data_IF_407583351206
#
_entry.id   IF_407583351206
#
_cell.length_a   1.000
_cell.length_b   1.000
_cell.length_c   1.000
_cell.angle_alpha   90.00
_cell.angle_beta   90.00
_cell.angle_gamma   90.00
#
_symmetry.space_group_name_H-M   'P 1'
#
loop_
_entity.id
_entity.type
_entity.pdbx_description
1 polymer ?
#
# COMPACT_ATOMS: atom_id res chain seq x y z
N UNK A 1 5.21 43.00 63.91
CA UNK A 1 5.83 42.95 62.73
C UNK A 1 5.35 42.00 61.79
N UNK A 2 4.66 42.26 60.94
CA UNK A 2 3.60 41.44 60.05
C UNK A 2 3.93 41.32 58.64
N UNK A 3 4.57 40.70 57.93
CA UNK A 3 5.62 40.81 56.73
C UNK A 3 4.22 40.15 55.85
N UNK A 4 3.83 40.86 55.03
CA UNK A 4 2.66 40.50 53.77
C UNK A 4 3.57 39.87 52.87
N UNK A 5 3.38 38.09 52.56
CA UNK A 5 3.76 37.48 51.14
C UNK A 5 2.91 37.64 50.44
N UNK A 6 3.15 38.91 49.78
CA UNK A 6 2.32 38.98 48.33
C UNK A 6 2.36 37.79 46.90
N UNK A 7 1.58 37.01 46.98
CA UNK A 7 1.96 35.91 45.61
C UNK A 7 1.12 36.49 44.63
N UNK A 8 2.60 36.79 44.08
CA UNK A 8 2.10 36.98 42.11
C UNK A 8 1.98 35.96 41.58
N UNK A 9 0.45 35.69 41.14
CA UNK A 9 -0.05 34.50 40.53
C UNK A 9 0.12 35.19 39.02
N UNK A 10 1.38 34.91 38.41
CA UNK A 10 1.52 34.71 36.97
C UNK A 10 0.65 34.07 36.26
N UNK A 11 -0.31 34.66 35.57
CA UNK A 11 -1.61 33.79 34.56
C UNK A 11 -0.57 33.59 33.36
N UNK A 12 -0.15 32.43 33.05
CA UNK A 12 0.15 32.03 32.27
C UNK A 12 -0.53 32.15 30.79
N UNK A 13 -1.11 32.50 30.31
CA UNK A 13 -2.34 32.26 28.92
C UNK A 13 -1.43 31.92 28.14
N UNK A 14 -1.42 30.62 27.72
CA UNK A 14 -0.77 29.84 26.79
C UNK A 14 -1.31 29.81 25.80
N UNK A 15 -0.81 31.40 24.74
CA UNK A 15 -1.05 31.36 23.23
C UNK A 15 -1.45 29.80 22.78
N UNK A 16 -2.44 29.54 22.93
CA UNK A 16 -2.39 28.41 22.14
C UNK A 16 -2.40 29.25 20.30
N UNK A 17 -0.61 29.27 19.73
CA UNK A 17 -1.06 29.53 18.47
C UNK A 17 -1.76 28.74 17.47
N UNK A 18 -2.84 28.92 17.25
CA UNK A 18 -3.50 28.14 16.29
C UNK A 18 -2.53 28.15 15.00
N UNK A 19 -1.00 27.49 14.75
CA UNK A 19 -0.87 27.07 13.81
C UNK A 19 -1.84 26.33 12.53
N UNK A 20 -1.84 27.22 11.77
CA UNK A 20 -2.43 26.89 10.58
C UNK A 20 -2.12 25.64 10.05
N UNK A 21 -2.19 24.46 10.06
CA UNK A 21 -1.87 22.94 9.70
C UNK A 21 -1.45 23.40 8.79
N UNK A 22 0.04 23.59 7.61
CA UNK A 22 0.16 23.71 6.87
C UNK A 22 0.57 22.26 6.05
N UNK A 23 -0.28 21.22 5.34
CA UNK A 23 -0.55 20.12 5.06
C UNK A 23 0.49 20.48 3.35
N UNK A 24 1.75 19.63 3.22
CA UNK A 24 2.59 19.43 2.08
C UNK A 24 2.57 18.30 1.81
N UNK A 25 2.44 18.21 0.16
CA UNK A 25 2.39 16.60 -0.44
C UNK A 25 3.28 15.87 -0.29
N UNK A 26 4.67 16.18 -0.13
CA UNK A 26 5.80 15.22 0.94
C UNK A 26 4.74 14.70 2.40
N UNK A 27 4.56 15.55 3.33
CA UNK A 27 3.40 15.23 4.25
C UNK A 27 2.82 14.75 4.40
N UNK A 28 1.94 14.34 2.74
CA UNK A 28 0.92 13.23 2.99
C UNK A 28 1.39 12.10 2.56
N UNK A 29 2.69 11.98 1.60
CA UNK A 29 3.27 10.80 1.51
C UNK A 29 4.27 10.25 2.59
N UNK A 30 4.33 10.58 3.60
CA UNK A 30 5.11 10.05 4.73
C UNK A 30 3.93 9.35 5.57
N UNK A 31 2.71 10.46 5.93
CA UNK A 31 1.46 9.93 6.96
C UNK A 31 0.75 8.42 6.16
N UNK A 32 0.88 8.44 4.81
CA UNK A 32 0.84 7.12 4.11
C UNK A 32 1.43 5.80 4.45
N UNK A 33 2.71 6.50 4.62
CA UNK A 33 3.48 5.33 4.94
C UNK A 33 3.64 4.60 6.13
N UNK A 34 3.11 5.89 7.55
CA UNK A 34 3.08 5.43 8.52
C UNK A 34 1.82 4.96 8.92
N UNK A 35 0.72 5.47 8.55
CA UNK A 35 -0.72 5.67 9.46
C UNK A 35 -2.00 4.41 8.74
N UNK A 36 -1.14 4.06 6.92
CA UNK A 36 -2.23 3.50 6.16
C UNK A 36 -2.30 1.97 7.01
N UNK A 37 -3.55 1.47 6.71
CA UNK A 37 -3.86 0.10 7.65
C UNK A 37 -3.10 -1.37 7.40
N UNK A 38 -2.29 -1.16 5.74
CA UNK A 38 -1.21 -1.89 5.47
C UNK A 38 -0.08 -2.22 6.22
N UNK A 39 0.19 -1.08 6.82
CA UNK A 39 1.53 -0.85 8.05
C UNK A 39 1.73 -1.52 8.59
N UNK A 40 0.63 -2.25 9.65
CA UNK A 40 0.38 -3.12 10.77
C UNK A 40 0.80 -4.58 10.18
N UNK A 41 0.57 -4.63 8.68
CA UNK A 41 0.59 -6.14 8.17
C UNK A 41 2.53 -6.82 8.36
N UNK A 42 3.31 -5.31 8.75
CA UNK A 42 4.80 -5.52 8.26
C UNK A 42 5.17 -6.41 9.77
N UNK A 43 4.53 -5.55 10.95
CA UNK A 43 4.73 -6.35 12.09
C UNK A 43 4.17 -7.69 12.50
N UNK A 44 2.87 -8.41 11.70
CA UNK A 44 2.00 -9.28 11.71
C UNK A 44 3.15 -10.78 11.21
N UNK A 45 3.22 -10.07 9.31
CA UNK A 45 4.38 -11.05 9.15
C UNK A 45 5.39 -10.84 9.74
N UNK A 46 6.41 -10.11 10.65
CA UNK A 46 7.67 -10.76 11.24
C UNK A 46 7.04 -11.25 12.55
N UNK A 47 6.42 -11.37 12.95
CA UNK A 47 5.46 -12.15 14.36
C UNK A 47 5.17 -13.69 13.63
N UNK A 48 4.69 -14.00 12.69
CA UNK A 48 4.67 -14.90 11.85
C UNK A 48 5.79 -15.69 11.63
N UNK A 49 6.78 -14.99 10.93
CA UNK A 49 7.86 -15.30 10.85
C UNK A 49 8.62 -16.03 11.49
N UNK A 50 8.70 -15.36 12.80
CA UNK A 50 9.53 -15.98 14.20
C UNK A 50 8.84 -16.89 14.73
N UNK A 51 7.48 -17.33 14.50
CA UNK A 51 6.77 -18.51 14.69
C UNK A 51 7.14 -19.61 14.24
N UNK A 52 7.54 -19.14 12.59
CA UNK A 52 7.50 -20.33 11.51
C UNK A 52 9.12 -20.81 12.17
N UNK A 53 9.95 -19.48 12.26
CA UNK A 53 11.68 -20.07 12.22
C UNK A 53 11.26 -20.82 13.68
N UNK A 54 10.92 -20.53 14.85
CA UNK A 54 10.80 -21.44 16.04
C UNK A 54 10.46 -23.33 15.44
N UNK A 55 8.96 -23.13 14.93
CA UNK A 55 8.66 -24.34 14.32
C UNK A 55 9.49 -25.15 13.37
N UNK A 56 10.77 -24.45 12.74
CA UNK A 56 11.28 -25.34 11.87
C UNK A 56 12.72 -25.52 13.05
N UNK A 57 12.96 -24.94 13.62
CA UNK A 57 13.63 -25.84 14.75
C UNK A 57 13.28 -26.38 15.95
N UNK A 58 12.15 -26.56 16.15
CA UNK A 58 11.27 -27.44 16.88
C UNK A 58 11.78 -28.93 16.24
N UNK A 59 11.86 -29.03 15.25
CA UNK A 59 12.35 -30.36 14.77
C UNK A 59 13.69 -31.01 14.85
N UNK A 60 14.79 -29.98 15.82
CA UNK A 60 15.61 -30.33 16.23
C UNK A 60 15.22 -31.08 17.61
N UNK A 61 14.53 -30.97 17.75
CA UNK A 61 14.25 -31.36 19.33
C UNK A 61 13.90 -32.74 19.68
N UNK A 62 13.87 -34.00 20.15
CA UNK A 62 13.12 -34.81 20.57
C UNK A 62 11.67 -34.84 20.18
N UNK A 63 11.19 -36.03 19.57
CA UNK A 63 9.80 -36.15 19.29
C UNK A 63 9.27 -37.40 20.81
N UNK A 64 8.14 -37.19 21.16
CA UNK A 64 7.68 -37.83 21.97
C UNK A 64 6.37 -38.47 21.58
N UNK A 65 6.02 -39.91 21.21
CA UNK A 65 4.72 -39.98 20.70
C UNK A 65 4.44 -41.42 21.25
N UNK A 66 3.06 -41.39 22.16
CA UNK A 66 2.11 -42.27 22.98
C UNK A 66 1.41 -42.84 22.20
N UNK A 67 1.55 -44.64 21.73
CA UNK A 67 0.64 -45.13 20.73
C UNK A 67 -0.22 -46.41 21.34
N UNK A 68 -1.31 -46.38 21.81
CA UNK A 68 -2.01 -47.30 22.55
C UNK A 68 -3.00 -48.29 21.53
N UNK A 69 -2.67 -49.52 21.41
CA UNK A 69 -3.38 -50.28 20.51
C UNK A 69 -3.86 -51.78 21.13
N UNK A 70 -5.52 -52.03 20.65
CA UNK A 70 -6.15 -52.98 20.48
C UNK A 70 -6.52 -53.79 19.62
N UNK A 71 -6.16 -54.98 19.19
CA UNK A 71 -6.58 -55.40 18.07
C UNK A 71 -7.22 -56.81 18.20
N UNK A 72 -8.18 -57.30 17.69
CA UNK A 72 -8.58 -58.80 17.79
C UNK A 72 -8.36 -59.03 15.76
N UNK A 73 -7.00 -59.95 15.42
CA UNK A 73 -6.87 -60.74 14.73
C UNK A 73 -7.78 -61.57 14.32
N UNK A 74 -7.89 -62.28 13.47
CA UNK A 74 -8.80 -63.24 12.88
C UNK A 74 -8.02 -64.70 12.72
N UNK A 75 -6.99 -64.53 12.62
CA UNK A 75 -5.57 -65.62 12.79
C UNK A 75 -4.77 -65.07 13.08
N UNK A 76 -3.62 -66.28 13.62
CA UNK A 76 -1.89 -65.55 14.49
C UNK A 76 -1.52 -66.81 14.13
N UNK A 77 0.21 -66.15 14.43
CA UNK A 77 1.07 -66.94 13.81
C UNK A 77 0.98 -68.40 14.84
N UNK A 78 1.30 -69.45 13.90
CA UNK A 78 1.10 -70.57 14.61
C UNK A 78 2.15 -71.36 14.09
N UNK A 79 3.20 -72.14 14.64
CA UNK A 79 4.36 -73.09 14.78
C UNK A 79 3.76 -74.27 13.74
N UNK A 80 4.15 -74.52 12.67
CA UNK A 80 3.39 -75.94 11.99
C UNK A 80 4.43 -77.32 12.36
N UNK A 81 4.79 -77.48 13.83
CA UNK A 81 5.40 -78.33 14.34
C UNK A 81 4.82 -79.33 15.34
N UNK A 82 4.70 -80.17 15.72
CA UNK A 82 3.81 -81.23 16.40
C UNK A 82 4.94 -81.17 17.97
N UNK A 83 4.56 -80.61 19.10
CA UNK A 83 5.09 -80.83 20.37
C UNK A 83 5.81 -80.10 20.69
N UNK A 84 5.85 -78.50 20.13
CA UNK A 84 6.54 -77.74 20.97
C UNK A 84 6.51 -77.14 21.86
N UNK A 85 5.52 -77.30 22.69
CA UNK A 85 5.22 -77.09 23.86
C UNK A 85 4.88 -75.20 23.52
N UNK A 86 4.94 -74.91 22.54
CA UNK A 86 4.88 -73.12 22.21
C UNK A 86 2.85 -72.99 22.02
N UNK A 87 2.50 -72.06 22.87
CA UNK A 87 0.80 -71.75 22.47
C UNK A 87 1.19 -70.68 21.70
N UNK A 88 0.07 -70.73 20.85
CA UNK A 88 0.24 -69.73 19.66
C UNK A 88 -0.30 -67.96 20.72
N UNK A 89 0.53 -67.15 19.81
CA UNK A 89 -0.57 -65.83 20.38
C UNK A 89 -1.64 -65.42 20.50
N UNK A 90 -2.49 -65.01 21.21
CA UNK A 90 -3.79 -64.56 21.64
C UNK A 90 -4.57 -63.95 20.34
N UNK A 91 -5.74 -63.86 20.03
CA UNK A 91 -6.32 -63.44 18.90
C UNK A 91 -6.45 -61.81 19.72
N UNK A 92 -6.21 -61.44 20.33
CA UNK A 92 -6.54 -60.53 21.24
C UNK A 92 -5.46 -59.92 21.32
N UNK A 93 -4.88 -58.87 20.91
CA UNK A 93 -3.72 -58.33 21.20
C UNK A 93 -3.31 -56.81 21.71
N UNK A 94 -2.81 -56.78 22.88
CA UNK A 94 -3.19 -55.24 23.28
C UNK A 94 -1.40 -54.63 23.42
N UNK A 95 -0.99 -53.28 23.24
CA UNK A 95 0.02 -53.01 22.88
C UNK A 95 0.25 -51.54 23.45
N UNK A 96 0.86 -51.27 24.34
CA UNK A 96 1.24 -49.80 24.55
C UNK A 96 2.86 -48.98 24.63
N UNK A 97 3.06 -48.44 23.75
CA UNK A 97 4.31 -47.87 23.26
C UNK A 97 5.08 -46.14 23.46
N UNK A 98 5.38 -46.00 24.27
CA UNK A 98 6.12 -44.81 24.37
C UNK A 98 7.39 -45.13 23.51
N UNK A 99 7.66 -43.41 22.42
CA UNK A 99 8.54 -43.42 21.03
C UNK A 99 9.06 -42.45 21.45
N UNK A 100 10.75 -42.13 21.30
CA UNK A 100 11.35 -40.99 20.90
C UNK A 100 11.71 -41.17 19.41
N UNK A 101 11.90 -40.31 18.86
CA UNK A 101 12.61 -39.71 18.16
C UNK A 101 13.35 -38.49 17.75
N UNK A 102 14.87 -38.62 17.72
CA UNK A 102 15.81 -37.37 17.37
C UNK A 102 16.23 -37.59 16.24
N UNK A 103 16.26 -36.19 15.86
CA UNK A 103 16.48 -35.85 14.23
C UNK A 103 17.93 -35.74 14.76
N UNK A 104 19.09 -36.36 14.21
CA UNK A 104 20.66 -35.99 14.73
C UNK A 104 21.23 -35.39 13.55
N UNK A 105 20.61 -35.67 12.07
CA UNK A 105 21.57 -35.04 10.97
C UNK A 105 20.95 -34.93 9.40
N UNK A 106 20.52 -34.21 9.01
CA UNK A 106 19.53 -33.41 8.21
C UNK A 106 20.47 -33.15 7.15
N UNK A 107 21.23 -33.47 7.01
CA UNK A 107 22.14 -32.70 5.22
C UNK A 107 22.14 -31.27 5.47
N UNK A 108 21.79 -30.90 6.21
CA UNK A 108 21.63 -29.07 6.53
C UNK A 108 20.12 -28.78 5.66
N UNK A 109 19.45 -29.32 5.79
CA UNK A 109 18.01 -29.59 5.67
C UNK A 109 16.92 -28.16 6.04
N UNK A 110 17.13 -28.33 7.20
CA UNK A 110 16.66 -27.86 8.94
C UNK A 110 17.00 -25.68 8.13
N UNK A 111 18.61 -26.05 7.93
CA UNK A 111 19.36 -24.61 7.99
C UNK A 111 18.83 -23.80 6.63
N UNK A 112 19.01 -24.98 5.20
CA UNK A 112 17.96 -24.43 4.35
C UNK A 112 16.74 -24.06 4.30
N UNK A 113 16.03 -24.81 5.06
CA UNK A 113 14.37 -24.20 5.51
C UNK A 113 14.12 -23.02 5.88
N UNK A 114 14.98 -22.65 7.13
CA UNK A 114 14.95 -21.50 7.59
C UNK A 114 15.35 -20.09 6.97
N UNK A 115 16.48 -20.64 5.85
CA UNK A 115 16.99 -19.38 4.83
C UNK A 115 16.16 -19.48 4.60
N UNK A 116 15.61 -20.55 3.41
CA UNK A 116 13.97 -19.98 2.57
C UNK A 116 12.81 -19.31 3.07
N UNK A 117 12.91 -19.55 4.17
CA UNK A 117 11.20 -18.54 5.32
C UNK A 117 11.95 -17.09 5.10
N UNK A 118 13.26 -17.12 5.49
CA UNK A 118 13.70 -15.62 5.89
C UNK A 118 14.06 -15.19 4.26
N UNK A 119 13.76 -15.75 3.27
CA UNK A 119 13.84 -15.06 1.66
C UNK A 119 12.56 -14.64 1.45
N UNK A 120 11.36 -15.40 2.09
CA UNK A 120 9.72 -15.29 1.55
C UNK A 120 9.24 -14.46 2.10
N UNK A 121 10.08 -14.05 3.72
CA UNK A 121 9.87 -12.33 5.03
C UNK A 121 10.25 -11.38 3.90
N UNK A 122 11.64 -11.33 3.46
CA UNK A 122 12.00 -10.16 2.77
C UNK A 122 11.29 -9.89 1.62
N UNK A 123 10.53 -10.84 0.85
CA UNK A 123 9.57 -10.88 -0.33
C UNK A 123 8.90 -10.19 0.03
N UNK A 124 7.86 -10.88 0.89
CA UNK A 124 6.29 -10.36 1.77
C UNK A 124 6.74 -9.29 2.16
N UNK A 125 8.12 -8.05 2.57
CA UNK A 125 8.14 -7.15 3.22
C UNK A 125 8.24 -6.13 2.13
N UNK A 126 8.62 -6.13 1.17
CA UNK A 126 9.09 -5.45 -0.23
C UNK A 126 7.55 -5.58 -0.97
N UNK A 127 6.87 -6.30 -0.93
CA UNK A 127 5.51 -6.81 -1.77
C UNK A 127 4.36 -5.29 -1.13
N UNK A 128 4.40 -5.53 0.04
CA UNK A 128 4.22 -4.45 1.26
C UNK A 128 4.81 -2.95 0.74
N UNK A 129 5.65 -2.71 0.75
CA UNK A 129 6.15 -1.34 0.66
C UNK A 129 5.74 -0.99 -1.12
N UNK A 130 5.80 -1.75 -1.96
CA UNK A 130 5.46 -1.85 -3.31
C UNK A 130 4.05 -1.29 -3.07
N UNK A 131 3.31 -1.84 -2.82
CA UNK A 131 1.67 -1.54 -2.30
C UNK A 131 1.25 -0.22 -1.27
N UNK A 132 2.10 0.30 -0.46
CA UNK A 132 2.28 1.36 0.43
C UNK A 132 2.62 2.73 -0.85
N UNK A 133 3.99 2.69 -1.75
CA UNK A 133 4.32 2.79 -2.76
C UNK A 133 3.39 3.20 -3.59
N UNK A 134 2.41 3.01 -4.32
CA UNK A 134 1.33 2.74 -5.70
C UNK A 134 0.49 4.13 -4.94
N UNK A 135 -0.03 3.92 -3.26
CA UNK A 135 -1.16 5.09 -2.64
C UNK A 135 -0.27 6.44 -3.23
N UNK A 136 0.67 6.78 -3.48
CA UNK A 136 1.18 8.19 -3.50
C UNK A 136 0.20 8.65 -5.07
N UNK A 137 0.30 7.63 -5.98
CA UNK A 137 -0.64 8.29 -7.36
C UNK A 137 -2.08 8.61 -6.77
N UNK A 138 -2.61 7.87 -5.89
CA UNK A 138 -3.92 8.14 -5.23
C UNK A 138 -3.78 9.30 -3.96
N UNK A 139 -2.47 9.88 -3.59
CA UNK A 139 -2.11 10.81 -2.87
C UNK A 139 -2.52 11.96 -3.89
N UNK A 140 -1.29 11.88 -4.78
CA UNK A 140 -1.80 13.06 -5.73
C UNK A 140 -3.07 13.35 -5.97
N UNK A 141 -3.28 12.66 -6.95
CA UNK A 141 -4.92 12.98 -7.23
C UNK A 141 -5.83 13.98 -6.29
N UNK A 142 -5.99 13.30 -4.99
CA UNK A 142 -6.96 13.91 -4.30
C UNK A 142 -6.06 15.37 -3.94
N UNK A 143 -5.09 15.45 -3.41
CA UNK A 143 -3.86 16.81 -3.15
C UNK A 143 -4.15 18.09 -4.00
N UNK A 144 -4.28 17.01 -5.82
CA UNK A 144 -4.34 18.18 -6.79
C UNK A 144 -5.37 18.60 -6.76
N UNK A 145 -6.26 17.72 -6.28
CA UNK A 145 -7.91 17.97 -6.92
C UNK A 145 -8.31 19.27 -5.50
N UNK A 146 -8.01 18.84 -4.14
CA UNK A 146 -8.20 19.82 -3.42
C UNK A 146 -7.16 21.52 -4.13
N UNK A 147 -6.19 21.30 -4.53
CA UNK A 147 -6.18 22.36 -5.05
C UNK A 147 -6.35 23.32 -5.79
N UNK A 148 -6.74 22.58 -7.29
CA UNK A 148 -8.29 23.01 -8.02
C UNK A 148 -9.16 23.72 -7.82
N UNK A 149 -9.90 23.14 -6.71
CA UNK A 149 -10.65 23.31 -6.61
C UNK A 149 -10.74 24.66 -5.30
N UNK A 150 -9.72 24.80 -4.59
CA UNK A 150 -9.20 26.06 -4.08
C UNK A 150 -9.04 27.33 -5.33
N UNK A 151 -8.30 26.80 -5.89
CA UNK A 151 -7.79 28.15 -7.14
C UNK A 151 -9.30 28.33 -7.66
N UNK A 152 -10.25 27.59 -8.28
CA UNK A 152 -11.70 27.88 -8.63
C UNK A 152 -12.31 28.72 -7.96
N UNK A 153 -12.20 28.25 -6.11
CA UNK A 153 -13.38 29.06 -5.39
C UNK A 153 -12.52 30.40 -5.47
N UNK A 154 -11.44 30.72 -5.13
CA UNK A 154 -10.85 32.41 -5.03
C UNK A 154 -10.95 33.10 -6.33
N UNK A 155 -11.00 32.05 -7.10
CA UNK A 155 -11.49 33.18 -8.87
C UNK A 155 -13.40 33.22 -8.73
N UNK A 156 -13.75 32.06 -8.11
CA UNK A 156 -15.15 32.53 -7.60
C UNK A 156 -15.56 33.83 -7.30
N UNK A 157 -14.93 33.93 -5.85
CA UNK A 157 -15.22 34.97 -4.92
C UNK A 157 -14.46 36.28 -5.61
N UNK A 158 -13.37 36.29 -6.62
CA UNK A 158 -13.48 37.61 -7.12
C UNK A 158 -13.69 38.41 -7.66
N UNK A 159 -14.76 36.76 -9.01
CA UNK A 159 -15.68 37.39 -9.47
C UNK A 159 -16.81 37.95 -9.05
N UNK A 160 -17.30 37.57 -8.38
CA UNK A 160 -18.55 38.18 -7.44
C UNK A 160 -18.49 39.21 -6.80
N UNK A 161 -17.15 39.28 -6.51
CA UNK A 161 -16.98 41.02 -5.40
C UNK A 161 -17.05 41.36 -6.85
N UNK A 162 -16.40 41.50 -7.95
CA UNK A 162 -16.41 42.07 -8.94
C UNK A 162 -17.82 42.55 -9.52
N UNK A 163 -18.66 41.41 -10.08
CA UNK A 163 -19.87 41.82 -9.93
C UNK A 163 -21.45 42.34 -8.82
N UNK A 164 -21.00 42.02 -8.11
CA UNK A 164 -21.32 42.86 -6.66
C UNK A 164 -21.50 44.64 -6.53
N UNK A 165 -20.04 45.17 -6.89
CA UNK A 165 -19.78 46.43 -7.26
C UNK A 165 -20.33 46.92 -7.83
N UNK A 166 -20.42 46.13 -9.50
CA UNK A 166 -21.19 46.67 -10.66
C UNK A 166 -22.72 46.53 -10.44
N UNK A 167 -23.51 45.68 -9.68
CA UNK A 167 -24.48 45.72 -9.56
C UNK A 167 -25.38 46.59 -8.72
N UNK A 168 -24.18 47.63 -7.67
CA UNK A 168 -24.27 48.57 -6.92
C UNK A 168 -24.43 49.87 -7.96
N UNK A 169 -23.51 49.86 -8.76
CA UNK A 169 -23.87 50.91 -9.77
C UNK A 169 -24.45 50.73 -11.34
N UNK A 170 -24.79 49.52 -11.41
CA UNK A 170 -26.49 49.52 -12.61
C UNK A 170 -27.04 50.36 -11.50
N UNK A 171 -27.78 49.98 -10.26
CA UNK A 171 -29.03 49.62 -9.73
C UNK A 171 -29.16 51.55 -9.53
N UNK A 172 -27.97 52.08 -9.10
CA UNK A 172 -28.35 53.80 -8.70
C UNK A 172 -28.23 53.97 -10.63
N UNK A 173 -27.75 53.28 -11.34
CA UNK A 173 -28.07 54.19 -12.99
C UNK A 173 -29.71 53.95 -13.27
N UNK A 174 -30.06 53.09 -13.29
CA UNK A 174 -31.76 52.29 -13.19
C UNK A 174 -32.69 53.68 -12.21
N UNK A 175 -32.13 54.10 -11.02
CA UNK A 175 -32.63 55.18 -10.53
C UNK A 175 -32.86 56.23 -10.84
N UNK A 176 -32.11 56.90 -11.38
CA UNK A 176 -31.28 57.49 -12.59
C UNK A 176 -31.80 57.77 -13.80
N UNK A 177 -32.32 56.88 -14.38
CA UNK A 177 -32.93 56.61 -15.77
C UNK A 177 -32.24 56.72 -16.52
N UNK A 178 -30.64 56.46 -16.25
CA UNK A 178 -29.46 56.42 -17.52
C UNK A 178 -29.48 54.92 -17.72
N UNK A 179 -30.04 53.71 -17.09
CA UNK A 179 -29.77 52.62 -17.61
C UNK A 179 -31.55 52.12 -17.98
N UNK A 180 -31.28 50.47 -18.72
CA UNK A 180 -32.72 49.77 -18.82
C UNK A 180 -33.14 49.36 -17.34
N UNK A 181 -34.18 49.18 -17.51
CA UNK A 181 -34.93 48.23 -15.78
C UNK A 181 -34.50 47.17 -15.38
N UNK A 182 -34.46 46.22 -16.40
CA UNK A 182 -33.87 45.24 -16.28
C UNK A 182 -32.45 44.49 -16.20
N UNK A 183 -31.57 45.47 -16.21
CA UNK A 183 -30.17 45.58 -16.65
C UNK A 183 -29.68 44.70 -15.19
N UNK A 184 -29.94 45.26 -14.36
CA UNK A 184 -29.58 44.50 -12.77
C UNK A 184 -29.80 43.29 -12.62
N UNK A 185 -31.41 42.64 -13.01
CA UNK A 185 -31.60 41.74 -13.30
C UNK A 185 -30.95 40.49 -13.84
N UNK A 186 -30.10 40.53 -14.65
CA UNK A 186 -29.07 40.06 -15.52
C UNK A 186 -27.95 39.36 -14.52
N UNK A 187 -27.31 41.20 -13.68
CA UNK A 187 -26.36 40.55 -12.75
C UNK A 187 -26.45 39.43 -11.63
N UNK A 188 -27.71 40.06 -10.95
CA UNK A 188 -28.75 38.85 -10.05
C UNK A 188 -28.51 37.55 -10.27
N UNK A 189 -28.52 37.07 -11.59
CA UNK A 189 -29.12 35.89 -12.13
C UNK A 189 -27.55 35.33 -12.39
N UNK A 190 -26.55 35.77 -12.97
CA UNK A 190 -25.21 35.14 -12.66
C UNK A 190 -24.66 34.92 -10.77
N UNK A 191 -24.56 36.61 -10.08
CA UNK A 191 -24.52 35.64 -8.63
C UNK A 191 -25.24 34.89 -8.36
N UNK A 192 -26.59 34.07 -8.52
CA UNK A 192 -26.97 33.11 -8.29
C UNK A 192 -26.13 31.96 -8.39
N UNK A 193 -26.04 32.23 -9.99
CA UNK A 193 -25.29 31.08 -10.50
C UNK A 193 -23.75 30.73 -10.16
N UNK A 194 -23.24 31.65 -9.59
CA UNK A 194 -21.82 31.59 -9.00
C UNK A 194 -22.30 31.24 -7.75
N UNK A 195 -23.09 31.51 -6.77
CA UNK A 195 -23.47 30.93 -5.50
C UNK A 195 -23.59 29.19 -5.56
N UNK A 196 -24.27 28.66 -6.88
CA UNK A 196 -24.73 27.75 -6.86
C UNK A 196 -22.91 26.93 -7.08
N UNK A 197 -22.27 27.86 -8.18
CA UNK A 197 -21.08 27.00 -8.55
C UNK A 197 -20.31 26.85 -7.05
N UNK A 198 -20.26 27.71 -6.28
CA UNK A 198 -19.57 27.57 -5.04
C UNK A 198 -19.89 26.92 -3.85
N UNK A 199 -21.40 26.47 -3.82
CA UNK A 199 -22.22 25.56 -2.85
C UNK A 199 -21.50 24.20 -3.60
N UNK A 200 -21.11 23.94 -4.77
CA UNK A 200 -21.21 22.38 -5.66
C UNK A 200 -19.55 22.71 -5.22
N UNK A 201 -18.28 23.43 -5.60
CA UNK A 201 -16.95 23.42 -5.61
C UNK A 201 -16.83 23.37 -3.95
N UNK A 202 -17.62 23.57 -2.97
CA UNK A 202 -17.20 23.49 -1.62
C UNK A 202 -17.56 22.04 -1.09
N UNK A 203 -18.67 21.60 -1.38
CA UNK A 203 -18.91 20.43 -1.18
C UNK A 203 -18.05 19.35 -1.93
N UNK A 204 -17.34 19.29 -3.04
CA UNK A 204 -16.59 18.38 -3.73
C UNK A 204 -14.82 18.87 -3.01
N UNK A 205 -14.55 20.09 -2.98
CA UNK A 205 -13.34 19.73 -1.77
C UNK A 205 -13.62 19.05 -0.10
N UNK A 206 -15.12 19.31 0.19
CA UNK A 206 -14.90 18.70 1.58
C UNK A 206 -14.66 17.17 1.19
N UNK A 207 -15.80 16.58 0.48
CA UNK A 207 -15.40 15.32 0.06
C UNK A 207 -13.87 15.11 -0.29
N UNK A 208 -13.21 15.39 -0.98
CA UNK A 208 -12.08 15.06 -1.78
C UNK A 208 -10.77 15.02 -0.07
N UNK A 209 -11.14 16.66 0.87
CA UNK A 209 -10.42 16.37 1.74
C UNK A 209 -10.42 15.32 2.97
N UNK A 210 -12.11 15.30 3.32
CA UNK A 210 -12.61 13.98 4.01
C UNK A 210 -11.83 12.26 3.46
N UNK A 211 -11.74 12.49 2.34
CA UNK A 211 -10.80 11.31 1.52
C UNK A 211 -9.54 10.99 1.85
N UNK A 212 -8.97 12.18 1.07
CA UNK A 212 -7.26 12.37 2.04
C UNK A 212 -7.07 12.13 3.56
N UNK A 213 -7.70 12.47 4.61
CA UNK A 213 -7.97 12.61 5.78
C UNK A 213 -7.91 11.04 5.90
N UNK A 214 -8.67 10.58 5.88
CA UNK A 214 -8.82 8.81 5.65
C UNK A 214 -7.44 7.99 4.93
N UNK A 215 -7.29 8.62 3.99
CA UNK A 215 -6.38 7.90 3.66
C UNK A 215 -4.82 7.93 4.15
N UNK A 216 -4.78 9.65 4.84
CA UNK A 216 -3.19 9.63 5.31
C UNK A 216 -3.29 9.27 6.51
N UNK A 217 -4.91 9.12 7.42
CA UNK A 217 -4.90 8.34 8.63
C UNK A 217 -5.10 9.86 9.65
N UNK A 218 -5.38 11.21 9.44
CA UNK A 218 -4.73 12.03 10.44
C UNK A 218 -6.05 13.15 9.71
N UNK A 219 -6.85 13.84 10.67
CA UNK A 219 -7.92 14.39 10.84
C UNK A 219 -7.49 15.56 9.95
N UNK A 220 -8.23 16.09 8.81
CA UNK A 220 -7.70 17.04 8.37
C UNK A 220 -8.94 18.08 8.12
N UNK A 221 -9.37 19.36 8.55
CA UNK A 221 -10.19 20.19 8.29
C UNK A 221 -10.30 21.59 7.40
N UNK A 222 -11.97 22.36 7.18
CA UNK A 222 -11.76 22.81 6.68
C UNK A 222 -10.92 24.59 5.98
N UNK A 223 -10.24 24.09 7.58
CA UNK A 223 -9.23 25.37 7.79
C UNK A 223 -8.02 25.31 7.59
N UNK A 224 -7.55 23.59 6.76
CA UNK A 224 -6.34 22.95 6.14
C UNK A 224 -5.98 23.66 5.42
N UNK A 225 -4.78 24.28 5.56
CA UNK A 225 -4.16 24.91 4.26
C UNK A 225 -3.04 24.10 3.17
N UNK A 226 -3.19 24.06 2.09
CA UNK A 226 -2.78 23.09 1.37
C UNK A 226 -1.61 23.94 0.52
N UNK A 227 -0.65 23.38 0.63
CA UNK A 227 0.84 24.29 0.01
C UNK A 227 0.99 23.83 -1.21
N UNK A 228 0.82 24.74 -2.24
CA UNK A 228 1.44 24.60 -4.05
C UNK A 228 2.46 24.13 -3.98
N UNK A 229 3.12 22.92 -4.16
CA UNK A 229 4.63 22.71 -4.73
C UNK A 229 5.09 23.37 -5.55
N UNK A 230 6.28 23.49 -6.15
CA UNK A 230 7.13 23.79 -7.16
C UNK A 230 7.82 22.48 -7.43
N UNK A 231 7.11 21.29 -8.24
CA UNK A 231 8.02 20.45 -8.77
C UNK A 231 9.12 20.25 -9.62
N UNK A 232 9.90 19.78 -9.85
CA UNK A 232 11.04 20.03 -10.67
C UNK A 232 11.60 18.40 -11.25
N UNK A 233 10.88 18.32 -12.50
CA UNK A 233 11.23 16.55 -12.64
C UNK A 233 12.44 16.23 -12.74
N UNK A 234 12.98 15.21 -12.33
CA UNK A 234 14.50 14.73 -11.83
C UNK A 234 14.78 14.03 -13.38
N UNK A 235 15.95 14.66 -13.95
CA UNK A 235 16.88 13.79 -14.81
C UNK A 235 17.14 12.80 -15.01
N UNK A 236 17.23 12.13 -13.59
CA UNK A 236 18.09 10.95 -13.30
C UNK A 236 18.02 9.72 -14.15
N UNK A 237 18.66 8.92 -15.06
CA UNK A 237 18.60 7.88 -15.83
C UNK A 237 18.30 6.64 -14.97
N UNK A 238 18.30 6.03 -14.17
CA UNK A 238 17.92 5.30 -13.29
C UNK A 238 16.72 5.25 -12.66
N UNK A 239 15.90 4.38 -12.92
CA UNK A 239 14.64 3.66 -12.17
C UNK A 239 14.83 3.29 -10.70
N UNK A 240 14.26 4.41 -9.41
CA UNK A 240 14.75 3.47 -8.37
C UNK A 240 13.28 3.07 -8.07
N UNK A 241 12.41 2.45 -8.76
CA UNK A 241 11.21 1.65 -8.60
C UNK A 241 11.52 0.66 -7.54
N UNK A 242 10.52 0.36 -6.11
CA UNK A 242 10.96 -0.20 -5.09
C UNK A 242 10.49 -1.94 -5.74
N UNK A 243 9.37 -1.80 -6.95
CA UNK A 243 8.65 -3.19 -7.86
C UNK A 243 10.96 -3.85 -8.33
N UNK A 244 11.92 -3.53 -8.94
CA UNK A 244 12.73 -3.69 -9.19
C UNK A 244 13.50 -4.39 -8.13
N UNK A 245 13.16 -4.28 -6.86
CA UNK A 245 14.33 -5.13 -5.57
C UNK A 245 12.71 -5.92 -5.26
N UNK A 246 11.70 -6.16 -5.14
CA UNK A 246 10.95 -6.62 -5.23
C UNK A 246 11.41 -8.09 -6.60
N UNK A 247 11.29 -7.87 -7.34
CA UNK A 247 11.85 -8.82 -8.29
C UNK A 247 13.44 -9.61 -8.38
N UNK A 248 14.27 -8.82 -7.77
CA UNK A 248 15.21 -9.43 -7.51
C UNK A 248 15.14 -10.34 -6.36
N UNK A 249 14.60 -9.77 -4.70
CA UNK A 249 13.90 -10.87 -3.73
C UNK A 249 13.09 -11.79 -3.88
N UNK A 250 12.29 -11.47 -4.93
CA UNK A 250 11.68 -12.85 -5.66
C UNK A 250 12.54 -13.83 -6.51
N UNK A 251 13.68 -13.51 -7.07
CA UNK A 251 14.45 -14.54 -7.54
C UNK A 251 15.45 -15.39 -6.57
N UNK A 252 15.70 -14.45 -5.33
CA UNK A 252 17.14 -15.06 -4.55
C UNK A 252 16.02 -15.95 -3.25
N UNK A 253 14.53 -15.59 -3.20
CA UNK A 253 13.75 -16.69 -3.29
C UNK A 253 13.54 -17.88 -3.52
N UNK A 254 13.66 -17.82 -4.74
CA UNK A 254 13.64 -19.31 -5.69
C UNK A 254 15.38 -19.76 -5.37
N UNK A 255 16.29 -18.83 -5.50
CA UNK A 255 17.25 -20.10 -5.33
C UNK A 255 17.90 -20.28 -3.70
N UNK A 256 17.06 -19.81 -2.71
CA UNK A 256 16.66 -20.23 -1.45
C UNK A 256 16.12 -21.62 -1.74
N UNK A 257 15.04 -21.49 -2.29
CA UNK A 257 13.72 -22.75 -2.31
C UNK A 257 14.72 -24.10 -2.83
N UNK A 258 15.23 -23.52 -4.37
CA UNK A 258 16.39 -24.50 -4.78
C UNK A 258 17.15 -25.03 -3.87
N UNK A 259 17.73 -24.59 -3.29
CA UNK A 259 18.96 -25.26 -2.19
C UNK A 259 18.21 -25.68 -0.86
N UNK A 260 16.92 -25.37 -0.92
CA UNK A 260 15.89 -26.23 0.11
C UNK A 260 15.94 -27.54 -0.51
N UNK A 261 15.12 -27.43 -1.95
CA UNK A 261 14.88 -28.88 -2.86
C UNK A 261 16.40 -29.65 -2.68
N UNK A 262 17.57 -29.26 -2.74
CA UNK A 262 18.59 -29.96 -2.52
C UNK A 262 19.51 -30.55 -1.28
N UNK A 263 19.14 -29.69 0.00
CA UNK A 263 19.15 -30.26 1.31
C UNK A 263 18.22 -31.61 1.58
N UNK A 264 16.98 -31.30 0.85
CA UNK A 264 15.75 -32.25 1.78
C UNK A 264 15.89 -33.69 0.84
N UNK A 265 17.12 -33.99 -0.33
CA UNK A 265 17.55 -35.09 -0.85
C UNK A 265 18.96 -35.42 -0.41
N UNK A 266 19.45 -34.54 0.76
CA UNK A 266 20.57 -35.53 1.52
C UNK A 266 20.25 -36.42 2.42
N UNK A 267 21.27 -37.53 2.74
CA UNK A 267 20.88 -38.67 3.87
C UNK A 267 20.11 -38.26 5.37
N UNK A 268 19.27 -38.30 5.77
CA UNK A 268 18.64 -37.31 7.73
C UNK A 268 19.36 -39.48 8.40
N UNK A 269 20.14 -38.79 9.24
CA UNK A 269 19.78 -39.85 10.94
C UNK A 269 19.20 -39.65 11.70
N UNK A 270 18.16 -40.38 11.96
CA UNK A 270 17.53 -40.31 13.34
C UNK A 270 18.56 -41.45 14.11
N UNK A 271 18.31 -41.38 15.56
CA UNK A 271 18.48 -41.57 16.70
C UNK A 271 16.29 -42.26 17.27
N UNK A 272 16.58 -43.08 17.83
CA UNK A 272 15.33 -43.59 18.37
C UNK A 272 15.18 -44.44 19.52
N UNK A 273 14.44 -44.22 20.45
CA UNK A 273 13.94 -45.13 21.34
C UNK A 273 12.89 -45.76 21.58
N UNK A 274 12.07 -46.54 21.79
CA UNK A 274 10.78 -47.08 22.37
C UNK A 274 10.92 -48.20 23.41
N UNK A 275 9.79 -47.72 24.55
CA UNK A 275 9.55 -48.55 24.95
C UNK A 275 8.30 -49.09 25.58
N UNK A 276 7.70 -50.11 25.88
CA UNK A 276 6.20 -50.43 26.04
C UNK A 276 6.35 -51.97 26.56
N UNK A 277 4.62 -51.87 26.85
CA UNK A 277 4.48 -53.58 27.36
C UNK A 277 3.03 -53.99 26.57
N UNK A 278 2.97 -55.01 26.15
CA UNK A 278 1.91 -56.21 25.51
C UNK A 278 1.72 -57.13 25.45
N UNK A 279 1.01 -57.65 25.10
CA UNK A 279 0.31 -59.11 24.83
C UNK A 279 0.03 -59.34 23.08
N UNK A 280 0.95 -60.06 22.62
CA UNK A 280 2.73 -60.22 22.61
C UNK A 280 3.33 -59.19 22.75
N UNK A 281 4.34 -59.68 23.93
CA UNK A 281 5.42 -58.12 23.72
C UNK A 281 6.22 -58.42 22.33
N UNK A 282 7.97 -58.13 22.35
CA UNK A 282 8.60 -58.60 20.96
C UNK A 282 8.76 -59.45 21.07
N UNK A 283 8.96 -60.71 22.08
CA UNK A 283 8.75 -62.28 21.66
C UNK A 283 7.11 -62.85 21.33
N UNK A 284 6.91 -63.02 20.02
CA UNK A 284 5.64 -63.30 19.77
C UNK A 284 5.41 -65.16 19.95
N UNK A 285 6.60 -65.27 20.58
CA UNK A 285 6.52 -67.12 20.79
C UNK A 285 6.32 -67.25 22.59
N UNK A 286 5.90 -66.19 23.29
CA UNK A 286 5.81 -65.88 24.77
C UNK A 286 3.91 -65.52 25.03
N UNK A 287 2.79 -65.81 24.73
CA UNK A 287 1.56 -65.38 24.96
C UNK A 287 1.30 -64.44 26.06
N UNK A 288 2.33 -64.06 26.75
CA UNK A 288 2.08 -63.16 28.28
C UNK A 288 2.25 -61.65 27.86
N UNK A 289 1.71 -61.04 28.86
CA UNK A 289 2.16 -59.75 29.09
C UNK A 289 3.76 -59.63 29.18
N UNK A 290 4.39 -58.35 28.49
CA UNK A 290 5.79 -58.78 29.00
C UNK A 290 6.26 -57.33 28.29
N UNK A 291 7.12 -56.29 29.22
CA UNK A 291 7.41 -55.10 28.80
C UNK A 291 8.80 -55.32 27.81
N UNK A 292 8.75 -54.27 26.92
CA UNK A 292 9.77 -54.51 25.88
C UNK A 292 10.69 -53.03 25.68
N UNK A 293 11.57 -52.79 25.52
CA UNK A 293 12.49 -51.58 24.89
C UNK A 293 12.99 -52.23 23.81
N UNK A 294 13.52 -50.66 23.02
CA UNK A 294 14.12 -51.00 21.62
C UNK A 294 14.87 -49.64 21.07
N UNK A 295 16.22 -50.00 21.01
CA UNK A 295 17.11 -48.29 20.97
C UNK A 295 18.05 -48.40 19.70
N UNK A 296 17.76 -47.58 18.65
CA UNK A 296 18.53 -47.98 17.35
C UNK A 296 18.88 -46.30 16.82
N UNK A 297 19.10 -46.44 15.86
CA UNK A 297 19.74 -45.40 14.73
C UNK A 297 19.35 -46.04 13.26
N UNK A 298 18.47 -45.00 12.61
CA UNK A 298 17.92 -45.24 11.36
C UNK A 298 18.66 -44.45 10.75
N UNK A 299 19.21 -44.63 9.37
CA UNK A 299 19.31 -43.66 8.40
C UNK A 299 18.46 -43.68 7.17
N UNK A 300 17.88 -42.72 6.77
CA UNK A 300 16.94 -42.84 6.00
C UNK A 300 17.34 -42.28 4.35
N UNK A 301 17.67 -42.33 3.52
CA UNK A 301 18.27 -41.29 2.04
C UNK A 301 17.55 -42.11 1.06
N UNK A 302 16.88 -40.94 -0.14
CA UNK A 302 16.49 -41.69 -1.13
C UNK A 302 17.35 -41.53 -2.16
N UNK A 303 18.17 -42.56 -2.56
CA UNK A 303 19.19 -42.49 -3.90
C UNK A 303 18.81 -42.68 -4.70
N UNK A 304 17.50 -43.08 -5.28
CA UNK A 304 17.42 -42.20 -6.43
C UNK A 304 15.68 -42.36 -6.30
N UNK A 305 15.05 -40.99 -7.11
CA UNK A 305 14.04 -40.30 -7.02
C UNK A 305 13.18 -40.45 -8.44
N UNK A 306 13.98 -40.83 -9.41
CA UNK A 306 13.36 -40.66 -10.81
C UNK A 306 13.56 -38.96 -10.96
N UNK A 307 15.00 -39.04 -11.33
CA UNK A 307 14.86 -37.36 -11.51
C UNK A 307 13.90 -36.11 -10.77
N UNK A 308 13.04 -36.59 -10.02
CA UNK A 308 11.94 -35.72 -9.30
C UNK A 308 12.46 -34.56 -8.82
N UNK A 309 13.73 -34.36 -8.19
CA UNK A 309 14.16 -33.25 -7.24
C UNK A 309 14.71 -32.25 -8.54
N UNK A 310 15.51 -33.04 -9.26
CA UNK A 310 15.83 -32.41 -10.88
C UNK A 310 14.89 -31.17 -11.57
N UNK A 311 14.03 -32.00 -11.65
CA UNK A 311 12.53 -31.69 -12.40
C UNK A 311 11.77 -30.44 -11.54
N UNK A 312 11.99 -30.46 -10.01
CA UNK A 312 11.51 -29.72 -9.39
C UNK A 312 12.49 -28.16 -9.44
N UNK A 313 13.82 -28.63 -9.35
CA UNK A 313 15.01 -27.31 -9.47
C UNK A 313 14.98 -26.87 -11.11
N UNK A 314 14.30 -27.58 -12.19
CA UNK A 314 14.20 -26.98 -13.22
C UNK A 314 12.92 -26.43 -13.72
N UNK A 315 11.82 -26.38 -12.43
CA UNK A 315 10.34 -26.06 -12.65
C UNK A 315 10.95 -24.39 -11.85
N UNK A 316 11.80 -24.31 -10.97
CA UNK A 316 11.83 -22.82 -10.01
C UNK A 316 13.04 -22.18 -11.20
N UNK A 317 13.65 -23.01 -12.26
CA UNK A 317 14.46 -21.89 -12.70
C UNK A 317 13.53 -21.31 -14.09
N UNK A 318 12.70 -22.26 -14.51
CA UNK A 318 11.61 -21.73 -15.45
C UNK A 318 10.61 -20.19 -14.21
N UNK A 319 10.13 -20.26 -12.96
CA UNK A 319 9.79 -19.28 -12.64
C UNK A 319 10.54 -18.18 -12.39
N UNK A 320 11.80 -18.45 -12.70
CA UNK A 320 12.69 -16.96 -12.13
C UNK A 320 13.02 -16.66 -13.69
N UNK A 321 12.91 -16.78 -14.48
CA UNK A 321 12.84 -17.14 -15.71
C UNK A 321 11.71 -15.92 -16.27
N UNK A 322 10.38 -16.38 -15.57
CA UNK A 322 9.28 -15.59 -15.88
C UNK A 322 9.15 -14.88 -15.07
N UNK A 323 10.06 -13.98 -13.63
CA UNK A 323 10.39 -13.18 -13.10
C UNK A 323 11.34 -12.45 -13.83
N UNK A 324 12.31 -12.70 -14.63
CA UNK A 324 13.08 -12.16 -15.55
C UNK A 324 11.89 -11.14 -16.60
N UNK A 325 10.94 -11.88 -17.27
CA UNK A 325 10.17 -11.14 -18.23
C UNK A 325 9.20 -10.44 -17.25
N UNK A 326 8.86 -10.61 -16.17
CA UNK A 326 8.14 -9.57 -15.90
C UNK A 326 8.78 -8.33 -15.51
N UNK A 327 9.94 -8.83 -14.96
CA UNK A 327 10.80 -6.78 -15.04
C UNK A 327 11.27 -6.63 -16.46
N UNK A 328 11.53 -7.04 -17.05
CA UNK A 328 11.41 -6.60 -18.51
C UNK A 328 10.29 -5.89 -19.01
N UNK A 329 9.00 -6.33 -18.76
CA UNK A 329 7.70 -5.74 -18.78
C UNK A 329 7.17 -4.66 -17.96
N UNK A 330 7.79 -4.74 -16.28
CA UNK A 330 7.19 -3.36 -15.79
C UNK A 330 8.20 -2.71 -16.47
N UNK A 331 9.42 -2.67 -16.99
CA UNK A 331 10.46 -1.47 -17.42
C UNK A 331 10.13 -1.29 -18.59
N UNK A 332 9.33 -1.41 -19.57
CA UNK A 332 8.71 -1.31 -20.60
C UNK A 332 7.77 -0.66 -20.04
N UNK A 333 6.80 -1.05 -19.29
CA UNK A 333 5.88 -0.11 -19.16
C UNK A 333 6.11 1.03 -18.49
N UNK A 334 6.52 1.14 -17.37
CA UNK A 334 7.18 2.20 -16.98
C UNK A 334 7.72 3.64 -17.69
N UNK A 335 8.96 3.06 -19.02
CA UNK A 335 9.52 3.30 -19.81
C UNK A 335 8.27 4.48 -20.53
N UNK A 336 7.20 3.83 -20.98
CA UNK A 336 6.39 4.42 -21.57
C UNK A 336 5.17 4.99 -21.20
N UNK A 337 5.26 5.22 -19.83
CA UNK A 337 4.33 5.98 -18.86
C UNK A 337 5.34 7.05 -18.41
N UNK A 338 6.38 7.28 -18.55
CA UNK A 338 7.37 8.20 -18.46
C UNK A 338 7.78 8.99 -19.90
N UNK A 339 7.32 8.51 -20.83
CA UNK A 339 7.51 9.24 -22.10
C UNK A 339 5.71 10.08 -22.33
N UNK A 340 5.07 9.56 -21.64
CA UNK A 340 3.84 9.59 -21.73
C UNK A 340 3.89 11.13 -20.69
N UNK A 341 4.36 11.13 -19.69
CA UNK A 341 4.65 12.72 -18.90
C UNK A 341 5.02 13.25 -19.32
N UNK A 342 6.10 13.29 -19.29
CA UNK A 342 7.28 14.31 -20.25
C UNK A 342 6.55 14.62 -21.60
N UNK A 343 5.59 14.08 -22.80
CA UNK A 343 5.02 14.68 -23.86
C UNK A 343 3.95 15.75 -23.00
N UNK A 344 3.16 15.18 -21.91
CA UNK A 344 2.26 15.58 -21.40
C UNK A 344 2.57 17.09 -20.90
N UNK A 345 3.65 16.66 -19.69
CA UNK A 345 4.62 18.33 -19.62
C UNK A 345 4.95 19.06 -20.63
N UNK A 346 5.40 18.62 -21.94
CA UNK A 346 5.45 19.92 -22.03
C UNK A 346 4.31 20.57 -23.05
N UNK A 347 3.34 20.04 -23.54
CA UNK A 347 2.04 20.24 -24.12
C UNK A 347 1.45 21.06 -22.93
N UNK A 348 1.39 21.06 -21.42
CA UNK A 348 0.90 21.88 -20.69
C UNK A 348 1.62 23.06 -20.81
N UNK A 349 3.23 23.00 -20.66
CA UNK A 349 3.36 24.29 -20.63
C UNK A 349 3.89 25.27 -21.80
N UNK A 350 3.36 24.71 -23.04
CA UNK A 350 3.13 25.46 -24.03
C UNK A 350 1.83 25.73 -23.96
N UNK A 351 0.88 25.23 -23.38
CA UNK A 351 -0.74 25.56 -23.69
C UNK A 351 -0.41 26.81 -22.52
N UNK A 352 -0.26 27.00 -21.07
CA UNK A 352 0.02 27.85 -20.27
C UNK A 352 0.44 29.30 -20.63
N UNK A 353 1.63 29.43 -21.94
CA UNK A 353 2.01 30.37 -22.43
C UNK A 353 0.78 30.96 -23.09
N UNK A 354 -0.17 30.38 -24.20
CA UNK A 354 -0.93 30.62 -24.81
C UNK A 354 -2.23 31.59 -24.08
N UNK A 355 -2.39 30.37 -23.30
CA UNK A 355 -3.78 31.12 -21.66
C UNK A 355 -2.95 32.69 -20.99
N UNK A 356 -1.63 32.66 -20.63
CA UNK A 356 -1.32 33.65 -20.69
C UNK A 356 -1.99 35.33 -21.54
N UNK A 357 -1.83 34.60 -22.97
CA UNK A 357 -1.72 35.54 -23.86
C UNK A 357 -3.42 35.81 -24.24
N UNK A 358 -4.09 34.71 -23.72
CA UNK A 358 -5.66 34.24 -24.04
C UNK A 358 -5.66 36.20 -23.01
N UNK A 359 -5.58 35.36 -21.50
CA UNK A 359 -5.52 36.54 -20.12
C UNK A 359 -5.65 38.02 -20.31
N UNK A 360 -4.27 38.28 -21.53
CA UNK A 360 -4.06 39.84 -21.32
C UNK A 360 -5.17 40.21 -22.11
N UNK A 361 -5.52 39.63 -23.30
CA UNK A 361 -6.41 40.29 -24.80
C UNK A 361 -7.80 40.24 -23.87
N UNK A 362 -8.26 39.25 -22.78
CA UNK A 362 -9.32 39.08 -22.49
C UNK A 362 -9.77 39.98 -21.48
N UNK A 363 -8.45 40.63 -20.79
CA UNK A 363 -8.38 41.62 -19.91
C UNK A 363 -8.74 43.15 -20.35
N UNK A 364 -8.02 43.40 -21.88
CA UNK A 364 -8.12 44.65 -22.50
C UNK A 364 -9.75 44.77 -23.07
N UNK A 365 -10.18 43.64 -23.57
CA UNK A 365 -11.78 43.69 -23.72
C UNK A 365 -12.75 44.13 -22.95
N UNK A 366 -12.54 43.42 -21.52
CA UNK A 366 -12.94 43.83 -20.61
C UNK A 366 -13.23 44.86 -19.56
N UNK A 367 -12.10 45.79 -20.17
CA UNK A 367 -11.59 47.30 -19.41
C UNK A 367 -12.49 48.31 -20.62
N UNK A 368 -12.20 47.79 -21.81
CA UNK A 368 -12.68 48.59 -23.34
C UNK A 368 -14.71 48.03 -22.96
N UNK A 369 -15.48 47.13 -22.46
CA UNK A 369 -16.45 46.38 -22.08
C UNK A 369 -17.18 47.59 -21.10
N UNK A 370 -16.20 47.72 -20.09
CA UNK A 370 -16.90 48.60 -18.94
C UNK A 370 -16.82 49.95 -19.47
N UNK A 371 -16.09 50.43 -20.32
CA UNK A 371 -16.17 52.01 -20.54
C UNK A 371 -17.11 52.02 -21.12
N UNK A 372 -17.73 51.24 -22.22
CA UNK A 372 -18.86 51.04 -23.30
C UNK A 372 -20.29 51.30 -22.37
N UNK A 373 -20.29 49.88 -21.38
CA UNK A 373 -21.19 49.90 -20.22
C UNK A 373 -21.99 50.96 -19.70
N UNK A 374 -20.76 51.59 -19.35
CA UNK A 374 -20.96 53.45 -18.47
C UNK A 374 -21.24 54.35 -19.38
N UNK A 375 -20.94 54.06 -20.80
CA UNK A 375 -21.71 55.27 -21.88
C UNK A 375 -22.97 55.19 -22.31
N UNK A 376 -23.21 53.84 -21.91
CA UNK A 376 -24.71 53.40 -22.57
C UNK A 376 -24.41 52.57 -23.91
N UNK A 377 -23.39 52.04 -24.51
CA UNK A 377 -23.21 52.16 -25.76
C UNK A 377 -23.42 50.38 -25.91
N UNK A 378 -23.48 49.65 -24.73
CA UNK A 378 -23.71 48.26 -24.76
C UNK A 378 -24.29 47.81 -23.64
N UNK A 379 -25.20 46.53 -23.50
CA UNK A 379 -25.99 45.87 -22.59
C UNK A 379 -24.97 45.59 -21.07
N UNK A 380 -26.13 45.69 -20.24
CA UNK A 380 -25.50 44.66 -19.12
C UNK A 380 -25.37 43.19 -19.18
N UNK A 381 -26.10 42.73 -19.95
CA UNK A 381 -25.26 41.39 -20.26
C UNK A 381 -24.01 40.60 -21.24
N UNK A 382 -23.52 42.09 -22.48
CA UNK A 382 -22.76 41.81 -22.71
C UNK A 382 -21.18 41.93 -21.93
N UNK A 383 -21.14 43.24 -20.57
CA UNK A 383 -20.35 43.06 -19.85
C UNK A 383 -20.21 42.05 -19.05
N UNK A 384 -21.58 41.22 -18.74
CA UNK A 384 -21.48 39.46 -17.99
C UNK A 384 -20.59 38.45 -18.76
N UNK A 385 -21.13 38.82 -19.79
CA UNK A 385 -20.23 37.63 -20.88
C UNK A 385 -18.70 38.00 -21.08
N UNK A 386 -18.46 39.23 -20.95
CA UNK A 386 -17.16 39.62 -21.17
C UNK A 386 -16.23 39.74 -19.99
N UNK A 387 -17.06 39.31 -18.86
CA UNK A 387 -16.28 39.29 -17.19
C UNK A 387 -16.39 37.57 -17.30
N UNK A 388 -17.15 37.11 -17.59
CA UNK A 388 -17.41 35.25 -17.83
C UNK A 388 -16.32 34.54 -18.65
N UNK A 389 -16.42 35.42 -19.69
CA UNK A 389 -14.95 34.85 -20.65
C UNK A 389 -13.27 35.12 -20.24
N UNK A 390 -13.17 36.21 -19.30
CA UNK A 390 -12.19 36.54 -18.37
C UNK A 390 -11.73 35.23 -17.38
N UNK A 391 -13.44 35.40 -16.78
CA UNK A 391 -12.52 34.10 -15.88
C UNK A 391 -12.63 32.92 -16.24
N UNK A 392 -13.40 32.11 -17.23
CA UNK A 392 -13.21 31.01 -17.69
C UNK A 392 -11.56 30.78 -18.60
N UNK A 393 -10.85 31.76 -19.11
CA UNK A 393 -9.52 31.83 -19.16
C UNK A 393 -8.51 31.94 -18.19
N UNK A 394 -8.87 32.61 -16.95
CA UNK A 394 -7.91 32.45 -15.82
C UNK A 394 -8.19 31.29 -15.26
N UNK A 395 -9.72 30.49 -15.23
CA UNK A 395 -9.75 29.50 -14.29
C UNK A 395 -9.00 28.43 -15.51
N UNK A 396 -9.34 28.47 -16.74
CA UNK A 396 -8.36 27.58 -17.30
C UNK A 396 -6.54 27.53 -17.15
N UNK A 397 -5.79 28.75 -16.80
CA UNK A 397 -4.58 28.89 -16.65
C UNK A 397 -4.54 28.29 -15.30
N UNK A 398 -5.17 28.62 -14.58
CA UNK A 398 -5.29 27.76 -13.25
C UNK A 398 -4.84 26.24 -13.11
N UNK A 399 -6.14 25.82 -13.72
CA UNK A 399 -6.12 24.38 -13.83
C UNK A 399 -4.56 24.07 -14.55
N UNK A 400 -4.36 24.62 -15.80
CA UNK A 400 -3.05 24.09 -16.52
C UNK A 400 -2.49 24.06 -15.36
N UNK A 401 -1.96 25.02 -15.05
CA UNK A 401 -0.88 25.35 -13.59
C UNK A 401 -0.85 23.96 -12.70
N UNK A 402 -2.37 23.55 -12.07
CA UNK A 402 -2.12 22.35 -11.19
C UNK A 402 -1.33 20.92 -11.96
N UNK A 403 -2.69 21.09 -12.99
CA UNK A 403 -2.15 19.68 -13.72
C UNK A 403 -0.72 19.51 -14.33
N UNK A 404 0.33 20.69 -14.70
CA UNK A 404 1.60 20.75 -14.75
C UNK A 404 1.81 20.31 -13.45
N UNK A 405 1.90 20.76 -12.49
CA UNK A 405 2.31 19.93 -10.61
C UNK A 405 2.12 18.85 -10.89
N UNK A 406 1.03 18.27 -10.90
CA UNK A 406 0.60 17.04 -10.91
C UNK A 406 1.32 15.76 -12.08
N UNK A 407 1.28 16.37 -13.16
CA UNK A 407 1.95 15.46 -14.27
C UNK A 407 3.24 15.44 -13.22
N UNK A 408 4.15 16.41 -12.94
CA UNK A 408 5.35 16.30 -12.20
C UNK A 408 5.47 15.38 -11.42
N UNK A 409 4.78 15.37 -10.51
CA UNK A 409 4.28 14.38 -9.16
C UNK A 409 4.15 13.02 -9.69
N UNK A 410 3.56 12.92 -10.31
CA UNK A 410 3.10 11.55 -11.11
C UNK A 410 4.66 10.79 -12.02
N UNK A 411 5.23 11.76 -12.33
CA UNK A 411 6.40 11.49 -13.42
C UNK A 411 7.95 11.52 -12.36
N UNK A 412 7.77 12.29 -11.45
CA UNK A 412 8.71 11.75 -10.70
C UNK A 412 8.22 10.04 -9.58
N UNK A 413 7.02 9.83 -9.22
CA UNK A 413 6.55 8.88 -8.47
C UNK A 413 6.96 7.42 -9.40
N UNK A 414 6.47 7.91 -10.96
CA UNK A 414 6.99 6.15 -12.09
C UNK A 414 8.16 6.48 -11.98
N UNK A 415 9.19 7.08 -11.72
CA UNK A 415 10.39 7.29 -11.77
C UNK A 415 10.98 6.62 -10.26
N UNK A 416 10.47 6.85 -9.08
CA UNK A 416 10.65 6.12 -8.59
C UNK A 416 11.15 6.74 -6.99
N UNK A 417 10.86 8.12 -7.14
CA UNK A 417 11.49 9.91 -6.41
C UNK A 417 10.13 9.49 -5.29
#
# INVERSE_FOLDING_TARGET
MKTRFSILILLFVGLQSWSQDIVTLDKCYQLVSENYPLVKQLALLENQNALELDLIDTQKLPQLDFDAQAAYLSDVTQIPLPDTGIEPPNNYQYRATLSVNQLIYTGGAIHASSKAKLAQLKTQQKQLEVSLYQLKQRVNQLYFSILLHNESLDLLVAKKEQLESKLGEITAAIEYGTMLPTSDKVLVAELLKIKQQVTEITNNKKVLTETLSALIGVSLNEFTTFQKPSLVTSLSPALQRPELELFQLKKDEIESQQELIQKNNMPKLFGFASGGAGNPGLNMLDNSFQPFYTIGVKLNWTVFDWNANKKKRESLMINKNIIENETEIFELNTNIELNKYELEIAKIVETILIDTEIINLRKAVLLATESQLRNGVITASTYVTELTNLYEAENSFANHNIQLQLAKANYNITQGQ
#
